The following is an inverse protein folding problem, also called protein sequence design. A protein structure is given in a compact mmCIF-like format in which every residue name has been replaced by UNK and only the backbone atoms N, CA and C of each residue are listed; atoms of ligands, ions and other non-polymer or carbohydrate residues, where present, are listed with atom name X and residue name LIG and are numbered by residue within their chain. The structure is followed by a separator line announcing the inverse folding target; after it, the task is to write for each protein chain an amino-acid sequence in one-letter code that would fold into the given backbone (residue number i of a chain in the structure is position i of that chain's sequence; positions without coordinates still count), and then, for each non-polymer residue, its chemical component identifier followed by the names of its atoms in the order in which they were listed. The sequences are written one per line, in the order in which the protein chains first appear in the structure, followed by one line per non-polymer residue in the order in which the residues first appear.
data_IF_051273796788
#
_entry.id   IF_051273796788
#
_cell.length_a   1.000
_cell.length_b   1.000
_cell.length_c   1.000
_cell.angle_alpha   90.00
_cell.angle_beta   90.00
_cell.angle_gamma   90.00
#
_symmetry.space_group_name_H-M   'P 1'
#
loop_
_entity.id
_entity.type
_entity.pdbx_description
1 polymer ?
#
# COMPACT_ATOMS: atom_id res chain seq x y z
N UNK A 1 7.60 -7.25 14.54
CA UNK A 1 6.88 -7.52 13.31
C UNK A 1 6.48 -6.05 13.49
N UNK A 2 6.58 -5.37 11.72
CA UNK A 2 6.50 -4.02 11.50
C UNK A 2 4.92 -3.62 11.86
N UNK A 3 4.46 -2.48 12.47
CA UNK A 3 3.00 -2.17 13.11
C UNK A 3 2.43 -2.39 11.66
N UNK A 4 1.12 -2.39 11.46
CA UNK A 4 0.52 -1.60 9.87
C UNK A 4 0.10 -0.41 10.98
N UNK A 5 0.62 0.76 10.31
CA UNK A 5 -0.43 1.58 10.45
C UNK A 5 -1.14 2.52 9.68
N UNK A 6 -1.30 1.57 8.29
CA UNK A 6 -2.23 2.59 7.57
C UNK A 6 -3.59 1.38 7.70
N UNK A 7 -4.75 2.29 7.20
CA UNK A 7 -5.55 1.77 7.41
C UNK A 7 -6.52 1.74 5.76
N UNK A 8 -5.37 1.77 4.90
CA UNK A 8 -5.77 1.64 3.23
C UNK A 8 -5.72 -0.57 3.13
N UNK A 9 -7.11 -0.97 2.82
CA UNK A 9 -7.52 -1.83 2.74
C UNK A 9 -7.45 -2.64 0.88
N UNK A 10 -6.50 -3.90 0.94
CA UNK A 10 -6.71 -3.85 -0.20
C UNK A 10 -8.09 -3.73 -0.99
N UNK A 11 -8.58 -3.43 -2.38
CA UNK A 11 -9.77 -3.23 -3.20
C UNK A 11 -9.81 -4.75 -4.01
N UNK A 12 -10.78 -5.37 -4.22
CA UNK A 12 -11.25 -6.47 -4.94
C UNK A 12 -12.00 -6.50 -6.46
N UNK A 13 -11.84 -7.17 -7.42
CA UNK A 13 -12.29 -7.11 -8.17
C UNK A 13 -12.10 -8.18 -9.51
N UNK A 14 -12.67 -7.64 -10.67
CA UNK A 14 -11.75 -9.11 -11.95
C UNK A 14 -11.22 -8.84 -13.03
N UNK A 15 -10.19 -9.75 -12.88
CA UNK A 15 -9.23 -9.59 -14.26
C UNK A 15 -10.32 -9.75 -15.31
N UNK A 16 -10.22 -9.44 -16.87
CA UNK A 16 -11.04 -9.54 -17.84
C UNK A 16 -9.91 -9.85 -19.15
N UNK A 17 -10.11 -11.11 -19.79
CA UNK A 17 -9.54 -11.24 -20.68
C UNK A 17 -9.89 -10.59 -22.15
N UNK A 18 -9.02 -10.98 -23.34
CA UNK A 18 -9.57 -10.76 -24.31
C UNK A 18 -11.00 -11.07 -25.13
N UNK A 19 -11.63 -11.96 -24.65
CA UNK A 19 -12.87 -12.37 -24.65
C UNK A 19 -13.74 -12.22 -23.42
N UNK A 20 -13.59 -11.14 -22.58
CA UNK A 20 -13.76 -10.79 -20.93
C UNK A 20 -14.32 -11.65 -20.35
N UNK A 21 -13.65 -12.75 -20.02
CA UNK A 21 -13.49 -13.90 -19.05
C UNK A 21 -13.29 -13.25 -18.05
N UNK A 22 -14.23 -13.66 -16.84
CA UNK A 22 -13.99 -13.14 -15.21
C UNK A 22 -12.80 -14.04 -14.27
N UNK A 23 -12.22 -13.60 -14.05
CA UNK A 23 -11.04 -13.88 -13.21
C UNK A 23 -11.02 -12.95 -11.78
N UNK A 24 -10.86 -13.53 -10.29
CA UNK A 24 -11.16 -12.83 -9.39
C UNK A 24 -9.90 -12.30 -9.12
N UNK A 25 -9.60 -10.93 -8.50
CA UNK A 25 -8.31 -10.77 -8.20
C UNK A 25 -8.25 -9.46 -6.95
N UNK A 26 -7.10 -9.48 -6.32
CA UNK A 26 -7.06 -8.44 -5.05
C UNK A 26 -6.41 -7.70 -5.62
N UNK A 27 -6.53 -6.37 -5.57
CA UNK A 27 -5.39 -4.99 -5.60
C UNK A 27 -5.13 -4.63 -4.44
N UNK A 28 -3.52 -5.42 -4.24
CA UNK A 28 -2.84 -4.87 -3.09
C UNK A 28 -2.46 -3.77 -3.25
N UNK A 29 -2.73 -3.03 -1.74
CA UNK A 29 -1.82 -1.60 -1.91
C UNK A 29 -0.52 -1.88 -1.66
N UNK A 30 1.01 -1.47 -2.41
CA UNK A 30 2.18 -1.20 -1.78
C UNK A 30 2.70 -0.81 -0.58
N UNK A 31 2.49 -1.83 0.25
CA UNK A 31 2.87 -1.51 1.92
C UNK A 31 4.63 -2.09 1.71
N UNK A 32 5.10 -0.42 2.20
CA UNK A 32 6.71 -0.35 2.48
C UNK A 32 7.04 -0.52 4.19
N UNK A 33 7.72 -1.10 4.46
CA UNK A 33 8.45 -1.26 6.11
C UNK A 33 9.44 0.33 6.35
N UNK A 34 9.14 0.74 6.74
CA UNK A 34 10.56 2.11 7.28
C UNK A 34 10.18 2.31 8.56
N UNK A 35 11.22 3.07 8.37
CA UNK A 35 11.96 3.17 10.12
C UNK A 35 11.60 5.11 10.18
N UNK A 36 10.96 5.07 11.26
CA UNK A 36 10.48 6.59 11.53
C UNK A 36 10.60 6.30 13.48
N UNK A 37 11.64 7.63 13.78
CA UNK A 37 12.23 7.97 15.09
C UNK A 37 11.92 6.68 15.75
N UNK A 38 13.22 5.42 15.03
CA UNK A 38 13.49 4.63 15.57
C UNK A 38 12.57 3.06 15.64
N UNK A 39 11.36 3.69 15.24
CA UNK A 39 10.21 2.51 15.13
C UNK A 39 9.97 1.98 14.05
N UNK A 40 9.88 0.44 13.78
CA UNK A 40 9.24 0.29 11.89
C UNK A 40 7.86 -0.05 11.65
N UNK A 41 7.50 0.88 11.34
CA UNK A 41 6.06 0.70 10.55
C UNK A 41 6.08 0.13 8.98
N UNK A 42 4.40 -0.07 8.85
CA UNK A 42 4.35 -0.47 7.41
C UNK A 42 3.32 0.57 7.04
N UNK A 43 4.00 1.25 5.96
CA UNK A 43 3.08 2.60 5.64
C UNK A 43 2.71 1.99 3.87
N UNK A 44 2.11 2.51 3.19
CA UNK A 44 1.99 2.63 1.47
C UNK A 44 2.73 3.57 1.15
N UNK A 45 3.15 3.42 -0.16
CA UNK A 45 3.84 4.19 -1.12
C UNK A 45 3.49 5.43 -1.05
N UNK A 46 2.21 5.68 -1.19
CA UNK A 46 1.69 6.65 -1.23
C UNK A 46 1.77 7.83 -0.08
N UNK A 47 1.49 7.37 1.44
CA UNK A 47 1.50 8.14 2.79
C UNK A 47 3.27 8.36 2.47
N UNK A 48 4.03 7.51 2.46
CA UNK A 48 5.41 7.71 2.42
C UNK A 48 6.34 8.90 1.51
N UNK A 49 5.49 8.90 0.45
CA UNK A 49 5.83 10.11 -0.31
C UNK A 49 5.60 11.36 0.14
N UNK A 50 3.95 11.74 0.68
CA UNK A 50 3.46 12.43 1.61
C UNK A 50 4.49 13.00 2.87
N UNK A 51 5.10 12.05 3.70
CA UNK A 51 5.81 12.03 5.10
C UNK A 51 7.58 12.84 4.27
N UNK A 52 7.62 11.54 3.14
CA UNK A 52 9.08 12.35 3.03
C UNK A 52 8.58 14.10 2.52
N UNK A 53 8.06 14.90 1.92
CA UNK A 53 7.72 15.67 1.48
C UNK A 53 7.73 17.03 3.31
N UNK A 54 6.72 16.58 3.39
CA UNK A 54 6.44 16.96 5.01
C UNK A 54 8.16 17.09 5.97
N UNK A 55 9.15 16.34 5.89
CA UNK A 55 10.37 16.67 6.80
C UNK A 55 11.40 16.62 5.81
N UNK A 56 10.95 16.87 4.30
CA UNK A 56 11.85 18.02 3.63
C UNK A 56 11.82 19.67 3.41
N UNK A 57 10.47 19.77 4.52
CA UNK A 57 9.93 21.30 4.45
C UNK A 57 10.48 21.51 5.71
#
# INVERSE_FOLDING_TARGET
MAKKITDTKPLFGNRRSHALNATRHAFKPNLQTVTINGKKYRVTARELKTIKKMLAA
#
